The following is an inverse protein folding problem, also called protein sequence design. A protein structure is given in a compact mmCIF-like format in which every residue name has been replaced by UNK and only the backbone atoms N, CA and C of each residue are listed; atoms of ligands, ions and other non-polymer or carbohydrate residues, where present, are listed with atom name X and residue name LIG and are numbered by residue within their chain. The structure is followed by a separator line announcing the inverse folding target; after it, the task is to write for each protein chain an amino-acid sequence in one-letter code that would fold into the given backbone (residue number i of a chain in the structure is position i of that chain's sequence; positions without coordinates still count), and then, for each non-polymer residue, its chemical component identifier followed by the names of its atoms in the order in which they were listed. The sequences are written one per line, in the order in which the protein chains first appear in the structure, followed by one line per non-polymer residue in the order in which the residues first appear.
data_IF_902197078740
#
_entry.id   IF_902197078740
#
_cell.length_a   1.000
_cell.length_b   1.000
_cell.length_c   1.000
_cell.angle_alpha   90.00
_cell.angle_beta   90.00
_cell.angle_gamma   90.00
#
_symmetry.space_group_name_H-M   'P 1'
#
loop_
_entity.id
_entity.type
_entity.pdbx_description
1 polymer ?
#
# COMPACT_ATOMS: atom_id res chain seq x y z
N UNK A 1 66.12 -51.39 -2.32
CA UNK A 1 67.40 -50.98 -3.09
C UNK A 1 67.14 -50.29 -3.87
N UNK A 2 68.07 -48.90 -4.13
CA UNK A 2 68.29 -47.84 -4.84
C UNK A 2 67.94 -46.21 -4.46
N UNK A 3 68.44 -45.50 -3.90
CA UNK A 3 68.23 -44.28 -3.74
C UNK A 3 69.01 -43.35 -4.66
N UNK A 4 68.30 -42.80 -5.40
CA UNK A 4 68.51 -41.59 -6.36
C UNK A 4 69.06 -40.52 -5.81
N UNK A 5 69.88 -39.70 -5.36
CA UNK A 5 70.19 -38.20 -4.87
C UNK A 5 69.93 -37.21 -6.71
N UNK A 6 69.30 -36.66 -6.12
CA UNK A 6 69.00 -35.51 -7.16
C UNK A 6 69.59 -34.36 -6.58
N UNK A 7 71.05 -33.19 -7.04
CA UNK A 7 71.28 -32.49 -6.41
C UNK A 7 70.54 -31.20 -7.18
N UNK A 8 69.97 -30.17 -6.70
CA UNK A 8 69.76 -28.82 -6.53
C UNK A 8 70.27 -28.30 -6.78
N UNK A 9 70.86 -27.37 -7.70
CA UNK A 9 71.43 -26.45 -8.48
C UNK A 9 70.75 -24.89 -7.62
N UNK A 10 71.38 -24.09 -6.98
CA UNK A 10 70.81 -23.06 -6.80
C UNK A 10 71.42 -21.70 -7.55
N UNK A 11 70.66 -20.99 -8.72
CA UNK A 11 71.40 -20.27 -9.61
C UNK A 11 70.71 -18.61 -8.76
N UNK A 12 72.16 -17.81 -7.95
CA UNK A 12 71.74 -17.14 -7.81
C UNK A 12 71.40 -15.28 -8.65
N UNK A 13 70.21 -15.53 -9.16
CA UNK A 13 69.66 -14.28 -10.06
C UNK A 13 69.91 -12.97 -8.86
N UNK A 14 71.37 -12.41 -8.80
CA UNK A 14 71.63 -11.23 -8.48
C UNK A 14 70.78 -9.57 -9.35
N UNK A 15 69.24 -9.41 -9.04
CA UNK A 15 69.12 -8.59 -9.40
C UNK A 15 69.62 -6.93 -9.05
N UNK A 16 69.77 -6.67 -10.33
CA UNK A 16 69.88 -4.75 -9.93
C UNK A 16 68.83 -4.06 -9.80
N UNK A 17 68.57 -3.18 -8.32
CA UNK A 17 67.81 -2.45 -8.06
C UNK A 17 68.38 -1.46 -8.51
N UNK A 18 67.27 -1.16 -9.67
CA UNK A 18 66.69 0.12 -10.32
C UNK A 18 65.90 0.65 -9.93
N UNK A 19 67.00 1.87 -9.37
CA UNK A 19 66.44 3.16 -8.78
C UNK A 19 65.25 3.76 -9.67
N UNK A 20 64.06 3.29 -9.00
CA UNK A 20 63.00 3.77 -10.07
C UNK A 20 63.41 5.53 -9.32
N UNK A 21 63.63 6.39 -10.19
CA UNK A 21 63.53 7.70 -10.65
C UNK A 21 61.89 8.12 -9.98
N UNK A 22 61.84 8.64 -8.65
CA UNK A 22 60.82 9.42 -8.40
C UNK A 22 60.73 10.61 -9.99
N UNK A 23 59.91 10.58 -10.50
CA UNK A 23 59.49 11.54 -11.40
C UNK A 23 58.75 12.39 -10.88
N UNK A 24 59.84 13.63 -10.79
CA UNK A 24 59.05 14.80 -10.01
C UNK A 24 58.23 15.22 -10.68
N UNK A 25 56.47 15.23 -9.84
CA UNK A 25 55.28 15.43 -10.60
C UNK A 25 55.63 17.21 -10.62
N UNK A 26 55.12 17.59 -11.91
CA UNK A 26 54.94 18.95 -12.20
C UNK A 26 54.30 19.55 -11.25
N UNK A 27 54.99 20.24 -10.31
CA UNK A 27 53.97 21.37 -9.81
C UNK A 27 53.89 22.57 -10.56
N UNK A 28 52.63 22.11 -10.59
CA UNK A 28 51.19 22.96 -11.19
C UNK A 28 51.69 24.16 -10.26
N UNK A 29 51.57 25.80 -10.87
CA UNK A 29 51.07 26.93 -10.15
C UNK A 29 50.23 27.90 -10.84
N UNK A 30 49.26 28.05 -9.51
CA UNK A 30 47.77 29.01 -10.24
C UNK A 30 47.91 30.02 -9.41
N UNK A 31 47.48 31.72 -10.14
CA UNK A 31 47.31 32.30 -9.68
C UNK A 31 46.04 32.82 -9.06
N UNK A 32 46.03 33.03 -7.89
CA UNK A 32 44.55 33.49 -6.79
C UNK A 32 43.97 34.48 -8.17
N UNK A 33 42.50 34.22 -7.93
CA UNK A 33 42.09 35.31 -9.08
C UNK A 33 40.51 35.30 -8.24
N UNK A 34 40.05 36.26 -8.88
CA UNK A 34 38.37 36.48 -8.28
C UNK A 34 37.87 35.58 -9.53
N UNK A 35 37.00 35.23 -8.84
CA UNK A 35 35.55 34.34 -9.55
C UNK A 35 34.50 34.25 -8.66
N UNK A 36 33.58 33.11 -10.07
CA UNK A 36 32.31 33.19 -9.43
C UNK A 36 32.42 31.69 -8.88
N UNK A 37 31.60 30.82 -7.54
CA UNK A 37 32.07 29.91 -7.68
C UNK A 37 30.19 29.40 -7.36
N UNK A 38 30.13 28.46 -7.81
CA UNK A 38 28.93 27.47 -7.64
C UNK A 38 28.81 26.34 -6.82
N UNK A 39 28.39 25.96 -5.33
CA UNK A 39 27.91 24.84 -5.00
C UNK A 39 27.00 24.28 -5.51
N UNK A 40 27.40 23.22 -6.06
CA UNK A 40 26.83 21.93 -6.57
C UNK A 40 26.65 20.82 -5.98
N UNK A 41 24.96 20.00 -5.84
CA UNK A 41 24.57 18.90 -4.97
C UNK A 41 24.34 17.94 -6.51
N UNK A 42 25.35 16.74 -6.38
CA UNK A 42 24.77 16.10 -7.44
C UNK A 42 24.17 14.81 -6.61
N UNK A 43 22.90 14.35 -7.05
CA UNK A 43 22.10 12.92 -6.52
C UNK A 43 21.51 12.10 -7.64
N UNK A 44 21.26 11.32 -7.35
CA UNK A 44 20.88 10.50 -8.47
C UNK A 44 19.95 9.79 -7.71
N UNK A 45 18.57 9.73 -8.52
CA UNK A 45 16.80 9.44 -8.39
C UNK A 45 16.23 8.45 -9.23
N UNK A 46 15.30 7.92 -9.12
CA UNK A 46 14.38 7.20 -9.67
C UNK A 46 12.80 7.89 -10.21
N UNK A 47 12.33 8.04 -11.71
CA UNK A 47 11.53 8.57 -12.12
C UNK A 47 9.68 7.67 -11.66
N UNK A 48 8.90 8.80 -11.15
CA UNK A 48 7.70 8.11 -10.55
C UNK A 48 6.89 9.15 -11.70
N UNK A 49 5.50 8.47 -11.66
CA UNK A 49 4.37 9.46 -11.94
C UNK A 49 3.98 10.22 -10.56
N UNK A 50 3.71 11.08 -10.75
CA UNK A 50 2.86 11.94 -10.04
C UNK A 50 1.75 11.40 -9.06
N UNK A 51 0.79 10.75 -10.38
CA UNK A 51 -0.22 10.15 -9.55
C UNK A 51 -0.18 8.22 -9.95
N UNK A 52 -0.78 7.38 -8.75
CA UNK A 52 -0.35 6.31 -9.70
C UNK A 52 -1.62 5.29 -8.70
N UNK A 53 -2.89 4.78 -9.51
CA UNK A 53 -3.44 4.18 -8.40
C UNK A 53 -2.96 2.80 -8.54
N UNK A 54 -3.33 2.22 -7.17
CA UNK A 54 -2.42 1.26 -6.60
C UNK A 54 -3.49 0.15 -6.33
N UNK A 55 -3.34 -1.17 -6.62
CA UNK A 55 -3.76 -2.34 -6.53
C UNK A 55 -3.87 -3.21 -5.73
N UNK A 56 -4.32 -2.95 -4.40
CA UNK A 56 -4.13 -3.58 -3.11
C UNK A 56 -5.02 -4.88 -3.22
N UNK A 57 -4.29 -5.85 -2.01
CA UNK A 57 -4.92 -7.14 -1.58
C UNK A 57 -6.55 -6.70 -0.93
N UNK A 58 -7.57 -7.33 -1.58
CA UNK A 58 -8.92 -7.14 -1.17
C UNK A 58 -8.80 -7.67 0.54
N UNK A 59 -9.56 -7.19 1.01
CA UNK A 59 -9.79 -7.21 2.39
C UNK A 59 -11.28 -8.71 2.48
N UNK A 60 -10.66 -9.82 2.96
CA UNK A 60 -11.10 -11.06 3.03
C UNK A 60 -11.21 -11.78 4.66
N UNK A 61 -11.99 -12.45 4.92
CA UNK A 61 -11.99 -13.12 6.09
C UNK A 61 -10.91 -14.26 6.36
N UNK A 62 -9.93 -14.12 5.46
CA UNK A 62 -9.09 -14.83 5.42
C UNK A 62 -8.03 -14.22 5.09
N UNK A 63 -6.72 -14.68 5.87
CA UNK A 63 -5.64 -13.72 6.01
C UNK A 63 -4.78 -13.76 5.86
N UNK A 64 -4.82 -14.66 4.75
CA UNK A 64 -3.63 -14.97 3.65
C UNK A 64 -4.04 -15.63 2.75
N UNK A 65 -3.61 -14.88 1.16
CA UNK A 65 -4.25 -14.87 -0.62
C UNK A 65 -3.35 -15.54 -0.75
N UNK A 66 -3.38 -16.30 -1.95
CA UNK A 66 -2.46 -17.01 -3.07
C UNK A 66 -2.02 -16.29 -4.22
N UNK A 67 -1.59 -15.45 -5.06
CA UNK A 67 -1.35 -15.48 -6.24
C UNK A 67 -1.24 -16.23 -6.98
N UNK A 68 -3.01 -16.38 -8.12
CA UNK A 68 -2.80 -17.32 -8.62
C UNK A 68 -2.84 -16.65 -10.00
N UNK A 69 -2.73 -15.70 -10.50
CA UNK A 69 -2.58 -14.81 -11.67
C UNK A 69 -2.54 -14.00 -12.00
N UNK A 70 -1.27 -13.17 -12.38
CA UNK A 70 -0.89 -12.01 -12.46
C UNK A 70 -0.02 -11.53 -14.03
N UNK A 71 -0.86 -10.21 -13.92
CA UNK A 71 -0.13 -9.50 -15.51
C UNK A 71 1.57 -9.27 -15.64
N UNK A 72 1.49 -9.52 -16.92
CA UNK A 72 3.19 -9.00 -16.85
C UNK A 72 3.50 -7.93 -16.53
N UNK A 73 4.62 -7.81 -15.53
CA UNK A 73 5.36 -6.08 -15.49
C UNK A 73 5.74 -5.57 -16.81
N UNK A 74 5.17 -4.28 -16.65
CA UNK A 74 5.48 -2.98 -18.14
C UNK A 74 4.14 -3.79 -19.02
N UNK A 75 2.93 -4.70 -19.16
CA UNK A 75 2.02 -4.98 -19.80
C UNK A 75 0.99 -3.56 -20.01
N UNK A 76 0.61 -3.43 -21.30
CA UNK A 76 -0.43 -2.16 -21.86
C UNK A 76 -1.49 -3.16 -21.19
N UNK A 77 -2.30 -2.58 -20.50
CA UNK A 77 -4.38 -3.22 -19.87
C UNK A 77 -5.02 -1.67 -20.23
N UNK A 78 -6.45 -2.18 -20.87
CA UNK A 78 -6.82 -1.85 -21.07
C UNK A 78 -8.12 -1.75 -19.97
N UNK A 79 -8.90 -0.51 -19.51
CA UNK A 79 -10.05 -0.53 -18.18
C UNK A 79 -10.89 -1.76 -18.18
N UNK A 80 -10.79 -2.40 -17.16
CA UNK A 80 -11.48 -3.58 -16.89
C UNK A 80 -11.29 -4.82 -17.44
N UNK A 81 -9.95 -4.97 -17.86
CA UNK A 81 -9.05 -6.06 -18.54
C UNK A 81 -8.67 -6.57 -16.44
N UNK A 82 -8.26 -7.86 -16.99
CA UNK A 82 -8.03 -8.42 -15.27
C UNK A 82 -6.68 -8.44 -15.29
N UNK A 83 -5.93 -8.24 -14.23
CA UNK A 83 -4.35 -7.69 -13.75
C UNK A 83 -3.94 -8.93 -12.84
N UNK A 84 -5.26 -8.95 -11.78
CA UNK A 84 -4.61 -10.02 -10.46
C UNK A 84 -5.65 -10.73 -10.18
N UNK A 85 -5.27 -12.73 -10.26
CA UNK A 85 -6.11 -13.31 -9.45
C UNK A 85 -5.66 -13.63 -8.31
N UNK A 86 -6.30 -13.92 -7.36
CA UNK A 86 -5.91 -14.87 -6.08
C UNK A 86 -6.84 -15.84 -6.08
N UNK A 87 -6.23 -16.97 -5.42
CA UNK A 87 -6.76 -18.36 -5.29
C UNK A 87 -8.34 -18.20 -4.73
N UNK A 88 -9.41 -18.41 -5.06
CA UNK A 88 -11.02 -18.50 -4.54
C UNK A 88 -10.92 -19.91 -4.14
N UNK A 89 -10.50 -20.69 -4.05
CA UNK A 89 -10.78 -22.16 -3.97
C UNK A 89 -11.43 -22.47 -2.11
N UNK A 90 -10.97 -21.88 -1.13
CA UNK A 90 -11.27 -22.11 0.10
C UNK A 90 -12.86 -21.24 0.32
N UNK A 91 -12.90 -20.21 -0.50
CA UNK A 91 -14.35 -19.08 -0.42
C UNK A 91 -14.77 -19.92 -1.30
N UNK A 92 -15.09 -20.67 -2.35
CA UNK A 92 -15.95 -21.11 -3.01
C UNK A 92 -16.53 -22.12 -2.32
N UNK A 93 -15.33 -23.21 -2.06
CA UNK A 93 -15.97 -24.07 -0.62
C UNK A 93 -17.16 -23.70 0.20
N UNK A 94 -16.39 -22.55 0.90
CA UNK A 94 -17.50 -21.97 2.16
C UNK A 94 -19.05 -21.74 1.59
N UNK A 95 -18.56 -21.09 -0.51
CA UNK A 95 -20.25 -20.72 -0.79
C UNK A 95 -21.18 -21.88 -0.82
N UNK A 96 -20.43 -22.75 -1.19
CA UNK A 96 -21.34 -24.35 -1.38
C UNK A 96 -22.15 -24.99 0.01
N UNK A 97 -20.98 -24.75 1.12
CA UNK A 97 -21.23 -25.14 2.48
C UNK A 97 -22.92 -23.72 2.69
N UNK A 98 -22.31 -22.37 2.32
CA UNK A 98 -23.52 -21.61 2.96
C UNK A 98 -25.06 -21.98 1.81
N UNK A 99 -24.67 -22.68 0.37
CA UNK A 99 -25.81 -22.59 -0.18
C UNK A 99 -26.62 -24.14 0.54
N UNK A 100 -25.77 -25.21 0.83
CA UNK A 100 -26.23 -26.18 1.91
C UNK A 100 -27.08 -25.50 3.03
N UNK A 101 -26.83 -24.39 3.80
CA UNK A 101 -27.71 -24.04 5.05
C UNK A 101 -28.92 -23.12 4.29
N UNK A 102 -28.63 -22.28 3.26
CA UNK A 102 -29.71 -21.75 2.57
C UNK A 102 -31.00 -22.69 2.46
N UNK A 103 -30.38 -23.76 2.01
CA UNK A 103 -31.49 -24.87 1.79
C UNK A 103 -32.42 -25.46 2.84
N UNK A 104 -31.36 -25.31 4.00
CA UNK A 104 -31.95 -25.82 5.26
C UNK A 104 -32.88 -24.80 6.00
N UNK A 105 -32.39 -23.78 5.60
CA UNK A 105 -32.95 -22.50 6.23
C UNK A 105 -34.45 -22.33 5.66
N UNK A 106 -34.88 -22.73 4.33
CA UNK A 106 -36.06 -22.73 3.33
C UNK A 106 -36.70 -23.81 3.45
N UNK A 107 -36.08 -24.71 3.93
CA UNK A 107 -37.18 -26.41 4.35
C UNK A 107 -37.74 -25.76 5.29
N UNK A 108 -36.41 -25.62 7.03
CA UNK A 108 -37.43 -25.15 8.02
C UNK A 108 -38.35 -23.90 7.98
N UNK A 109 -38.34 -22.82 7.19
CA UNK A 109 -39.13 -22.08 6.80
C UNK A 109 -40.39 -22.69 6.43
N UNK A 110 -40.68 -23.65 5.64
CA UNK A 110 -41.59 -23.39 5.00
C UNK A 110 -42.26 -24.68 5.73
N UNK A 111 -41.48 -25.70 6.72
CA UNK A 111 -42.50 -26.50 7.32
C UNK A 111 -42.79 -25.62 9.08
N UNK A 112 -42.18 -24.66 9.11
CA UNK A 112 -42.94 -23.68 10.14
C UNK A 112 -44.44 -23.06 9.67
N UNK A 113 -44.33 -23.07 8.57
CA UNK A 113 -45.00 -21.83 7.95
C UNK A 113 -46.29 -22.77 7.61
N UNK A 114 -46.26 -23.97 7.53
CA UNK A 114 -47.10 -25.09 6.87
C UNK A 114 -48.18 -25.47 8.45
N UNK A 115 -46.79 -25.79 9.38
CA UNK A 115 -47.53 -25.95 11.06
C UNK A 115 -48.45 -24.61 11.50
N UNK A 116 -47.69 -23.40 11.15
CA UNK A 116 -48.76 -22.03 11.82
C UNK A 116 -49.69 -21.85 11.22
N UNK A 117 -49.99 -22.31 10.14
CA UNK A 117 -51.31 -22.67 9.04
C UNK A 117 -52.26 -23.40 9.80
N UNK A 118 -51.55 -24.82 9.45
CA UNK A 118 -52.26 -26.12 10.78
C UNK A 118 -52.55 -25.43 11.71
N UNK A 119 -52.01 -25.50 12.71
CA UNK A 119 -52.48 -24.87 13.85
C UNK A 119 -53.40 -23.57 14.00
N UNK A 120 -53.41 -22.46 13.14
CA UNK A 120 -54.38 -21.49 13.22
C UNK A 120 -55.25 -22.05 12.54
N UNK A 121 -55.88 -22.72 11.52
CA UNK A 121 -56.97 -23.41 11.00
C UNK A 121 -57.09 -24.30 12.49
N UNK A 122 -56.85 -24.95 12.94
CA UNK A 122 -57.14 -25.85 13.82
C UNK A 122 -58.07 -25.23 15.06
N UNK A 123 -57.36 -24.34 15.69
CA UNK A 123 -58.02 -23.25 17.08
C UNK A 123 -59.11 -22.39 16.16
N UNK A 124 -58.77 -22.29 14.69
CA UNK A 124 -60.12 -21.64 14.24
C UNK A 124 -61.41 -22.42 14.09
N UNK A 125 -61.62 -23.45 14.03
CA UNK A 125 -62.65 -25.06 13.85
C UNK A 125 -62.84 -25.06 15.53
N UNK A 126 -62.00 -25.35 15.93
CA UNK A 126 -62.50 -25.26 17.98
C UNK A 126 -63.16 -24.25 18.07
N UNK A 127 -62.95 -22.71 17.62
CA UNK A 127 -64.15 -22.12 17.93
C UNK A 127 -64.78 -21.83 17.16
N UNK A 128 -65.06 -22.17 16.30
CA UNK A 128 -66.57 -22.20 15.07
C UNK A 128 -67.36 -23.44 16.03
N UNK A 129 -66.69 -24.43 16.46
CA UNK A 129 -67.29 -25.70 17.10
C UNK A 129 -67.99 -24.97 18.56
N UNK A 130 -67.40 -24.23 19.38
CA UNK A 130 -67.97 -23.52 20.10
C UNK A 130 -69.02 -22.55 20.15
N UNK A 131 -68.95 -21.70 19.19
CA UNK A 131 -69.74 -20.68 18.49
C UNK A 131 -71.26 -21.58 18.09
N UNK A 132 -71.43 -22.70 17.46
CA UNK A 132 -72.56 -23.48 17.03
C UNK A 132 -73.00 -24.09 18.31
N UNK A 133 -72.53 -24.92 19.33
CA UNK A 133 -72.33 -25.13 20.20
C UNK A 133 -73.14 -23.67 21.59
N UNK A 134 -72.79 -22.53 21.22
CA UNK A 134 -73.54 -21.55 22.10
C UNK A 134 -74.87 -21.14 21.47
N UNK A 135 -74.75 -21.26 20.09
CA UNK A 135 -76.07 -20.79 19.24
C UNK A 135 -77.11 -22.26 19.39
N UNK A 136 -76.31 -23.34 19.56
CA UNK A 136 -77.95 -24.16 20.14
C UNK A 136 -78.38 -24.37 21.50
N UNK A 137 -77.22 -23.72 22.41
CA UNK A 137 -77.89 -23.04 24.22
C UNK A 137 -78.58 -22.00 24.19
N UNK A 138 -78.34 -21.14 23.26
CA UNK A 138 -79.31 -20.04 23.27
C UNK A 138 -80.62 -20.23 22.75
N UNK A 139 -80.47 -21.05 21.66
CA UNK A 139 -81.70 -20.54 21.46
C UNK A 139 -82.69 -22.32 22.61
N UNK A 140 -82.11 -23.32 23.32
CA UNK A 140 -83.00 -23.78 24.21
C UNK A 140 -82.92 -23.10 25.42
N UNK A 141 -82.10 -21.64 25.57
CA UNK A 141 -82.08 -21.01 26.76
C UNK A 141 -83.33 -19.66 26.87
N UNK A 142 -83.98 -19.74 25.41
CA UNK A 142 -85.17 -18.43 24.55
C UNK A 142 -86.11 -19.22 24.74
N UNK A 143 -86.66 -20.63 25.17
CA UNK A 143 -87.86 -21.37 25.46
C UNK A 143 -88.40 -19.96 26.91
N UNK A 144 -89.58 -19.68 26.56
CA UNK A 144 -90.39 -19.35 28.08
C UNK A 144 -90.49 -19.92 29.21
N UNK A 145 -89.81 -19.28 30.38
CA UNK A 145 -89.74 -19.90 31.85
C UNK A 145 -91.20 -20.09 32.22
N UNK A 146 -92.34 -20.09 31.57
CA UNK A 146 -93.33 -20.48 32.20
C UNK A 146 -93.82 -22.00 31.70
N UNK A 147 -93.25 -22.27 30.56
CA UNK A 147 -93.56 -24.06 30.07
C UNK A 147 -92.11 -24.60 30.97
N UNK A 148 -91.24 -24.12 31.16
CA UNK A 148 -90.26 -25.61 32.23
C UNK A 148 -90.38 -25.24 33.69
N UNK A 149 -90.20 -26.17 34.42
CA UNK A 149 -89.44 -26.56 35.56
C UNK A 149 -88.26 -25.44 35.83
N UNK A 150 -88.77 -24.60 36.99
CA UNK A 150 -87.66 -23.50 37.64
C UNK A 150 -86.18 -23.78 37.45
N UNK A 151 -85.88 -25.34 37.87
CA UNK A 151 -84.98 -26.08 37.72
C UNK A 151 -84.28 -26.43 36.53
N UNK A 152 -84.80 -26.49 35.41
CA UNK A 152 -84.25 -27.02 34.21
C UNK A 152 -84.46 -25.33 33.23
N UNK A 153 -84.91 -23.91 33.91
CA UNK A 153 -84.76 -22.77 33.16
C UNK A 153 -83.67 -22.39 33.83
N UNK A 154 -82.98 -22.43 34.85
CA UNK A 154 -81.53 -22.10 35.49
C UNK A 154 -80.49 -23.48 34.83
N UNK A 155 -80.65 -24.50 34.46
CA UNK A 155 -79.61 -25.29 33.89
C UNK A 155 -79.46 -24.61 32.72
N UNK A 156 -80.34 -25.01 31.71
CA UNK A 156 -80.69 -24.27 30.65
C UNK A 156 -79.85 -22.41 30.19
N UNK A 157 -79.70 -21.77 31.49
CA UNK A 157 -79.48 -20.60 31.53
C UNK A 157 -78.20 -20.88 31.93
N UNK A 158 -77.37 -21.54 33.04
CA UNK A 158 -76.40 -21.76 33.11
C UNK A 158 -75.27 -22.53 31.84
N UNK A 159 -75.74 -23.00 31.00
CA UNK A 159 -75.28 -23.89 30.10
C UNK A 159 -75.34 -22.70 29.14
N UNK A 160 -75.74 -21.89 28.53
CA UNK A 160 -75.61 -20.87 28.23
C UNK A 160 -74.47 -19.96 28.56
N UNK A 161 -74.57 -19.74 29.83
CA UNK A 161 -72.89 -18.85 30.42
C UNK A 161 -72.14 -20.00 30.08
N UNK A 162 -71.67 -21.09 30.19
CA UNK A 162 -71.21 -21.84 30.31
C UNK A 162 -70.68 -21.68 28.52
N UNK A 163 -71.11 -22.04 28.03
CA UNK A 163 -70.90 -21.54 26.37
C UNK A 163 -70.11 -20.24 25.90
N UNK A 164 -70.56 -19.46 26.48
CA UNK A 164 -70.43 -18.19 26.61
C UNK A 164 -68.74 -17.92 26.86
N UNK A 165 -68.35 -18.39 27.70
CA UNK A 165 -66.77 -18.61 28.32
C UNK A 165 -66.08 -19.16 27.48
N UNK A 166 -67.05 -20.47 27.35
CA UNK A 166 -65.80 -21.27 26.54
C UNK A 166 -65.21 -20.68 24.60
N UNK A 167 -66.62 -20.18 24.52
CA UNK A 167 -66.29 -19.45 23.06
C UNK A 167 -65.16 -18.24 23.27
N UNK A 168 -64.95 -17.13 24.42
CA UNK A 168 -64.39 -16.10 25.04
C UNK A 168 -63.10 -16.78 24.66
N UNK A 169 -62.87 -17.65 25.72
CA UNK A 169 -61.42 -18.22 25.53
C UNK A 169 -61.04 -18.66 24.74
N UNK A 170 -62.01 -20.17 23.81
CA UNK A 170 -61.17 -20.16 22.25
C UNK A 170 -61.09 -18.84 21.34
N UNK A 171 -61.72 -18.03 21.74
CA UNK A 171 -61.17 -16.89 20.54
C UNK A 171 -60.05 -16.25 21.31
N UNK A 172 -59.51 -16.31 22.71
CA UNK A 172 -58.19 -16.04 22.94
C UNK A 172 -57.20 -16.53 22.82
N UNK A 173 -57.42 -17.92 22.75
CA UNK A 173 -56.74 -19.23 22.90
C UNK A 173 -56.14 -18.63 20.90
N UNK A 174 -57.05 -18.49 20.15
CA UNK A 174 -56.96 -18.77 18.64
C UNK A 174 -56.03 -17.33 18.26
N UNK A 175 -56.31 -16.64 18.92
CA UNK A 175 -55.80 -14.85 18.32
C UNK A 175 -53.92 -15.00 19.15
N UNK A 176 -54.29 -15.43 20.48
CA UNK A 176 -52.89 -15.98 21.01
C UNK A 176 -51.52 -16.75 20.03
N UNK A 177 -52.70 -17.65 19.64
CA UNK A 177 -51.71 -18.68 18.79
C UNK A 177 -51.37 -17.91 17.29
N UNK A 178 -52.15 -17.11 17.05
CA UNK A 178 -51.43 -16.46 15.66
C UNK A 178 -50.73 -15.51 15.88
N UNK A 179 -50.91 -14.86 17.02
CA UNK A 179 -49.38 -13.81 17.20
C UNK A 179 -48.08 -14.84 17.98
N UNK A 180 -48.19 -16.32 18.23
CA UNK A 180 -47.28 -16.66 18.57
C UNK A 180 -46.78 -17.26 17.32
N UNK A 181 -47.51 -17.79 16.49
CA UNK A 181 -47.25 -18.55 15.09
C UNK A 181 -46.64 -17.00 14.01
N UNK A 182 -47.02 -16.11 13.97
CA UNK A 182 -46.17 -14.74 13.42
C UNK A 182 -45.06 -14.35 13.80
N UNK A 183 -44.54 -14.56 15.31
CA UNK A 183 -43.72 -14.51 15.76
C UNK A 183 -42.66 -15.42 15.10
N UNK A 184 -42.68 -16.75 15.38
CA UNK A 184 -41.82 -17.86 15.04
C UNK A 184 -41.42 -17.62 13.44
N UNK A 185 -42.84 -17.69 12.66
CA UNK A 185 -42.61 -17.03 11.07
C UNK A 185 -41.45 -16.06 10.61
N UNK A 186 -41.89 -15.12 11.89
CA UNK A 186 -41.07 -13.60 12.07
C UNK A 186 -39.27 -14.31 11.98
N UNK A 187 -38.82 -14.70 13.37
CA UNK A 187 -37.66 -15.47 13.42
C UNK A 187 -36.92 -16.28 12.10
N UNK A 188 -37.94 -17.16 11.94
CA UNK A 188 -37.55 -18.27 10.61
C UNK A 188 -37.23 -17.26 8.48
N UNK A 189 -37.98 -16.73 9.10
CA UNK A 189 -37.86 -15.35 8.09
C UNK A 189 -36.75 -14.74 8.13
N UNK A 190 -35.85 -14.37 9.55
CA UNK A 190 -34.90 -13.40 9.49
C UNK A 190 -33.86 -14.67 9.05
N UNK A 191 -33.64 -15.89 9.95
CA UNK A 191 -32.71 -16.51 9.59
C UNK A 191 -32.59 -17.07 8.20
N UNK A 192 -33.59 -17.34 6.71
CA UNK A 192 -33.28 -17.21 5.91
C UNK A 192 -32.69 -16.14 4.83
N UNK A 193 -33.15 -15.03 5.70
CA UNK A 193 -32.49 -14.05 4.66
C UNK A 193 -30.72 -13.78 5.32
N UNK A 194 -31.04 -14.00 6.46
CA UNK A 194 -29.58 -14.23 6.80
C UNK A 194 -28.39 -15.45 6.11
N UNK A 195 -29.25 -16.65 5.93
CA UNK A 195 -28.34 -17.35 5.04
C UNK A 195 -28.21 -17.00 3.41
N UNK A 196 -29.60 -15.84 2.99
CA UNK A 196 -29.25 -15.56 1.97
C UNK A 196 -27.95 -14.20 1.60
N UNK A 197 -28.08 -12.75 2.34
CA UNK A 197 -27.18 -12.02 2.70
C UNK A 197 -25.38 -12.78 2.69
N UNK A 198 -25.13 -14.20 3.44
CA UNK A 198 -23.89 -14.64 3.71
C UNK A 198 -23.64 -14.95 2.26
N UNK A 199 -24.57 -15.71 1.54
CA UNK A 199 -24.38 -16.14 0.33
C UNK A 199 -23.83 -15.17 -0.73
N UNK A 200 -24.57 -14.35 -0.88
CA UNK A 200 -24.41 -12.62 -1.86
C UNK A 200 -22.87 -12.16 -0.97
N UNK A 201 -22.85 -12.05 0.23
CA UNK A 201 -21.49 -11.57 0.72
C UNK A 201 -19.93 -12.56 0.69
N UNK A 202 -20.61 -13.89 0.10
CA UNK A 202 -19.38 -15.00 -0.67
C UNK A 202 -18.92 -14.52 -1.86
N UNK A 203 -20.22 -14.32 -2.71
CA UNK A 203 -20.08 -14.50 -3.76
C UNK A 203 -19.50 -12.67 -4.11
N UNK A 204 -19.87 -12.03 -3.68
CA UNK A 204 -18.96 -10.58 -3.64
C UNK A 204 -17.22 -10.90 -3.29
N UNK A 205 -17.29 -11.48 -2.46
CA UNK A 205 -15.63 -11.83 -2.04
C UNK A 205 -14.71 -11.86 -3.20
N UNK A 206 -15.65 -13.64 -3.85
CA UNK A 206 -15.23 -14.26 -5.08
C UNK A 206 -14.80 -12.85 -6.26
N UNK A 207 -15.94 -12.04 -6.59
CA UNK A 207 -15.46 -11.25 -7.58
C UNK A 207 -14.37 -10.68 -6.49
N UNK A 208 -14.43 -9.78 -5.73
CA UNK A 208 -13.66 -8.73 -5.31
C UNK A 208 -11.82 -9.85 -5.43
N UNK A 209 -12.15 -10.91 -5.27
CA UNK A 209 -10.55 -11.83 -5.58
C UNK A 209 -9.97 -11.37 -6.71
N UNK A 210 -10.25 -11.05 -7.81
CA UNK A 210 -10.28 -10.67 -9.40
C UNK A 210 -10.21 -9.21 -9.69
N UNK A 211 -9.06 -8.81 -9.61
CA UNK A 211 -8.89 -7.26 -9.71
C UNK A 211 -8.48 -7.17 -10.95
N UNK A 212 -9.53 -6.06 -11.27
CA UNK A 212 -9.30 -5.34 -12.95
C UNK A 212 -8.35 -4.39 -13.40
N UNK A 213 -8.13 -3.68 -13.83
CA UNK A 213 -7.54 -2.18 -14.38
C UNK A 213 -8.44 -1.35 -14.22
N UNK A 214 -8.77 -0.37 -13.24
CA UNK A 214 -9.36 0.69 -13.15
C UNK A 214 -9.60 1.67 -14.55
N UNK A 215 -8.45 1.97 -14.93
CA UNK A 215 -8.38 2.76 -16.22
C UNK A 215 -7.48 1.82 -17.65
N UNK A 216 -7.39 2.73 -18.35
CA UNK A 216 -6.08 2.39 -19.53
C UNK A 216 -4.78 2.71 -19.00
N UNK A 217 -3.89 1.97 -18.69
CA UNK A 217 -2.21 2.03 -18.69
C UNK A 217 -1.60 1.01 -18.75
N UNK A 218 -0.52 1.23 -18.31
CA UNK A 218 0.92 0.28 -17.74
C UNK A 218 0.71 -0.65 -16.37
N UNK A 219 0.95 -1.44 -16.12
CA UNK A 219 0.50 -2.36 -15.05
C UNK A 219 2.10 -2.38 -14.71
N UNK A 220 2.74 -2.05 -13.49
CA UNK A 220 3.81 -1.80 -12.97
C UNK A 220 3.60 -3.02 -11.90
N UNK A 221 4.32 -3.95 -11.50
CA UNK A 221 4.48 -4.75 -10.13
C UNK A 221 5.36 -4.39 -9.22
N UNK A 222 4.63 -4.11 -7.89
CA UNK A 222 5.64 -3.87 -6.66
C UNK A 222 6.68 -4.58 -5.99
N UNK A 223 7.79 -4.28 -5.52
CA UNK A 223 8.52 -5.37 -4.97
C UNK A 223 8.01 -5.65 -3.62
N UNK A 224 8.50 -7.53 -3.52
CA UNK A 224 7.15 -8.02 -2.31
C UNK A 224 8.73 -7.69 -0.84
N UNK A 225 7.64 -6.90 0.29
CA UNK A 225 8.27 -5.93 1.30
C UNK A 225 9.52 -6.60 1.97
N UNK A 226 9.80 -8.24 1.83
CA UNK A 226 10.62 -8.91 3.30
C UNK A 226 11.88 -9.47 1.84
N UNK A 227 11.27 -9.96 0.84
CA UNK A 227 12.03 -10.54 -0.05
C UNK A 227 13.07 -9.87 -1.05
N UNK A 228 12.62 -8.68 -1.07
CA UNK A 228 13.33 -7.79 -1.71
C UNK A 228 13.16 -8.51 -3.53
N UNK A 229 12.57 -8.91 -3.93
CA UNK A 229 12.24 -9.04 -5.22
C UNK A 229 10.96 -8.83 -5.71
N UNK A 230 10.06 -8.98 -6.95
CA UNK A 230 9.06 -8.61 -7.68
C UNK A 230 8.35 -9.54 -7.05
N UNK A 231 6.59 -9.11 -6.99
CA UNK A 231 5.71 -10.43 -6.67
C UNK A 231 5.61 -11.40 -7.86
N UNK A 232 5.64 -12.62 -8.06
CA UNK A 232 5.61 -13.89 -8.57
C UNK A 232 3.99 -14.61 -7.99
N UNK A 233 3.78 -15.38 -9.00
CA UNK A 233 2.58 -16.58 -8.75
C UNK A 233 3.07 -17.76 -8.22
N UNK A 234 2.41 -17.41 -7.55
CA UNK A 234 2.25 -18.34 -5.86
C UNK A 234 2.46 -17.76 -4.36
N UNK A 235 2.92 -16.17 -4.60
CA UNK A 235 3.54 -15.86 -3.57
C UNK A 235 1.84 -15.90 -2.63
N UNK A 236 2.44 -15.51 -1.26
CA UNK A 236 1.59 -15.32 -0.49
C UNK A 236 0.99 -13.82 0.33
N UNK A 237 0.06 -13.55 0.47
CA UNK A 237 -0.07 -12.00 0.50
C UNK A 237 -0.74 -11.70 1.30
N UNK A 238 -1.10 -10.61 2.15
CA UNK A 238 -1.80 -10.47 3.33
C UNK A 238 -2.66 -9.03 2.86
N UNK A 239 -4.23 -9.29 3.05
CA UNK A 239 -5.34 -8.08 2.73
C UNK A 239 -4.48 -6.59 3.17
N UNK A 240 -4.86 -5.99 2.27
CA UNK A 240 -3.90 -4.29 2.14
C UNK A 240 -2.77 -4.08 1.81
N UNK A 241 -2.19 -5.30 1.36
CA UNK A 241 -0.76 -5.47 0.78
C UNK A 241 -0.71 -4.64 -0.83
N UNK A 242 -0.07 -3.59 -1.10
CA UNK A 242 0.07 -3.17 -2.57
C UNK A 242 0.82 -4.58 -3.58
N UNK A 243 0.61 -4.46 -4.58
CA UNK A 243 1.13 -5.92 -5.55
C UNK A 243 1.54 -5.27 -6.70
N UNK A 244 0.76 -4.40 -7.22
CA UNK A 244 0.83 -3.49 -8.46
C UNK A 244 0.43 -2.25 -8.45
N UNK A 245 0.96 -1.67 -9.33
CA UNK A 245 0.61 0.11 -9.33
C UNK A 245 -0.03 0.45 -10.69
N UNK A 246 -0.44 1.51 -11.40
CA UNK A 246 -0.91 1.79 -12.63
C UNK A 246 -0.56 3.20 -12.49
N UNK A 247 0.55 3.77 -13.04
CA UNK A 247 0.92 5.28 -12.65
C UNK A 247 0.31 5.64 -13.94
N UNK A 248 0.15 6.89 -13.83
CA UNK A 248 -0.98 7.77 -14.62
C UNK A 248 0.24 8.32 -15.41
N UNK A 249 0.48 8.18 -16.63
CA UNK A 249 1.81 8.42 -17.93
C UNK A 249 0.95 9.55 -19.07
N UNK A 250 -0.25 10.51 -18.32
CA UNK A 250 -0.67 11.55 -18.82
C UNK A 250 -0.52 12.54 -17.88
N UNK A 251 0.09 12.59 -16.69
CA UNK A 251 -0.01 13.59 -15.62
C UNK A 251 1.68 13.93 -15.73
N UNK A 252 1.78 14.51 -14.68
CA UNK A 252 3.50 15.35 -14.71
C UNK A 252 3.88 13.49 -13.74
N UNK A 253 4.82 13.89 -14.00
CA UNK A 253 6.39 12.80 -13.75
C UNK A 253 7.39 13.82 -12.38
N UNK A 254 7.34 13.23 -11.84
CA UNK A 254 8.68 13.58 -10.36
C UNK A 254 9.55 12.44 -10.01
N UNK A 255 10.65 13.13 -9.73
CA UNK A 255 11.82 12.26 -9.32
C UNK A 255 12.26 12.20 -8.26
N UNK A 256 12.09 11.17 -7.30
CA UNK A 256 12.28 10.13 -6.08
C UNK A 256 13.77 10.20 -6.15
N UNK A 257 14.01 10.75 -4.79
CA UNK A 257 15.86 10.84 -4.50
C UNK A 257 16.03 10.61 -3.12
N UNK A 258 17.44 9.91 -2.81
CA UNK A 258 17.79 10.42 -1.68
C UNK A 258 18.90 10.97 -0.98
N UNK A 259 19.06 12.02 -0.23
CA UNK A 259 20.13 13.04 0.06
C UNK A 259 20.59 12.08 1.53
N UNK A 260 21.82 12.01 0.83
CA UNK A 260 22.84 11.56 1.85
C UNK A 260 22.90 12.28 3.85
N UNK A 261 22.72 11.90 5.30
CA UNK A 261 22.68 12.37 6.27
C UNK A 261 23.80 13.84 6.46
N UNK A 262 25.20 13.18 5.86
CA UNK A 262 26.06 13.89 5.56
C UNK A 262 25.94 15.17 4.69
N UNK A 263 25.02 15.39 3.64
CA UNK A 263 24.52 16.56 3.20
C UNK A 263 23.76 17.21 3.25
N UNK A 264 23.32 17.03 4.51
CA UNK A 264 21.93 17.49 5.05
C UNK A 264 22.55 19.15 5.07
N UNK A 265 21.40 20.17 5.13
CA UNK A 265 21.37 21.40 4.81
C UNK A 265 22.10 22.12 3.94
N UNK A 266 22.41 21.02 2.45
CA UNK A 266 23.08 21.65 1.34
C UNK A 266 21.67 21.52 0.31
N UNK A 267 20.41 20.89 0.81
CA UNK A 267 19.64 20.69 0.02
C UNK A 267 18.28 21.47 0.41
N UNK A 268 17.59 22.54 0.02
CA UNK A 268 16.44 22.98 0.42
C UNK A 268 14.81 22.61 -0.81
N UNK A 269 13.83 23.12 -0.35
CA UNK A 269 12.67 23.21 -0.68
C UNK A 269 12.56 24.53 -1.73
N UNK A 270 12.15 24.29 -3.07
CA UNK A 270 12.30 25.56 -4.10
C UNK A 270 13.59 25.50 -4.70
N UNK A 271 14.62 25.10 -4.31
CA UNK A 271 15.83 24.65 -5.15
C UNK A 271 15.87 24.30 -6.64
N UNK A 272 16.20 24.94 -7.54
CA UNK A 272 16.46 24.52 -8.92
C UNK A 272 17.28 23.74 -9.45
N UNK A 273 17.13 22.80 -10.43
CA UNK A 273 18.12 22.45 -11.29
C UNK A 273 17.87 21.68 -12.05
N UNK A 274 19.16 20.64 -12.67
CA UNK A 274 19.09 19.90 -13.97
C UNK A 274 19.11 18.56 -13.94
N UNK A 275 17.61 18.12 -14.29
CA UNK A 275 17.74 16.50 -14.03
C UNK A 275 17.95 16.20 -15.68
N UNK A 276 18.57 15.05 -15.57
CA UNK A 276 19.29 14.53 -17.03
C UNK A 276 19.20 12.81 -16.84
N UNK A 277 17.90 12.19 -17.50
CA UNK A 277 17.76 10.86 -17.52
C UNK A 277 18.84 10.04 -17.92
N UNK A 278 19.26 9.20 -17.44
CA UNK A 278 20.31 8.36 -17.82
C UNK A 278 20.35 7.73 -19.19
N UNK A 279 19.10 7.42 -20.07
CA UNK A 279 18.90 7.23 -21.30
C UNK A 279 19.13 8.08 -22.14
N UNK A 280 18.66 9.30 -21.42
CA UNK A 280 18.92 10.59 -22.99
C UNK A 280 19.42 11.82 -22.28
N UNK A 281 20.94 11.61 -22.12
CA UNK A 281 22.03 12.52 -21.55
C UNK A 281 21.88 13.65 -22.59
N UNK A 282 21.58 14.08 -23.66
CA UNK A 282 21.49 14.96 -24.73
C UNK A 282 20.27 16.15 -24.20
N UNK A 283 19.00 15.26 -23.56
CA UNK A 283 17.86 16.48 -23.23
C UNK A 283 18.55 16.78 -21.47
N UNK A 284 18.70 17.46 -20.95
CA UNK A 284 18.33 18.01 -19.98
C UNK A 284 16.92 18.93 -19.84
N UNK A 285 16.74 18.77 -18.21
CA UNK A 285 15.08 18.74 -18.05
C UNK A 285 15.09 20.05 -16.58
N UNK A 286 14.44 21.13 -17.03
CA UNK A 286 14.40 21.68 -15.70
C UNK A 286 14.00 20.94 -14.73
N UNK A 287 14.34 20.95 -13.34
CA UNK A 287 13.49 20.72 -12.00
C UNK A 287 13.66 21.36 -10.56
N UNK A 288 12.67 21.17 -9.70
CA UNK A 288 12.79 22.27 -8.83
C UNK A 288 12.11 20.85 -7.39
N UNK A 289 13.04 21.27 -6.73
CA UNK A 289 12.91 20.41 -5.20
C UNK A 289 11.84 21.04 -4.66
N UNK A 290 10.53 19.81 -4.53
CA UNK A 290 9.32 20.35 -4.31
C UNK A 290 8.90 19.73 -2.61
N UNK A 291 9.72 18.69 -2.48
CA UNK A 291 9.73 17.64 -0.90
C UNK A 291 10.95 17.15 -0.36
N UNK A 292 11.04 17.96 0.79
CA UNK A 292 12.03 17.19 1.21
C UNK A 292 11.64 16.80 2.75
N UNK A 293 11.77 15.34 3.01
CA UNK A 293 11.66 14.39 4.26
C UNK A 293 12.50 15.05 5.66
N UNK A 294 11.80 15.89 6.50
CA UNK A 294 12.94 16.33 7.81
C UNK A 294 13.02 14.68 8.50
N UNK A 295 12.90 13.42 8.38
CA UNK A 295 12.95 12.31 8.64
C UNK A 295 14.19 11.67 7.78
N UNK A 296 15.53 11.04 8.33
CA UNK A 296 16.50 10.40 7.98
C UNK A 296 15.81 8.93 7.92
N UNK A 297 16.15 8.11 7.21
CA UNK A 297 15.66 6.81 7.02
C UNK A 297 16.76 5.95 6.67
N UNK A 298 16.94 4.81 7.06
CA UNK A 298 17.72 3.35 7.03
C UNK A 298 17.77 3.43 5.34
N UNK A 299 18.28 3.22 4.48
CA UNK A 299 18.67 2.90 3.21
C UNK A 299 18.57 1.16 3.00
N UNK A 300 17.43 0.71 3.19
CA UNK A 300 17.61 -1.20 2.97
C UNK A 300 18.46 -1.28 4.23
N UNK A 301 17.67 -3.39 4.53
CA UNK A 301 17.67 -3.93 5.91
C UNK A 301 19.12 -3.77 6.52
N UNK A 302 20.20 -3.74 5.12
CA UNK A 302 21.66 -3.53 5.67
C UNK A 302 22.51 -3.05 5.45
N UNK A 303 22.13 -1.20 5.63
CA UNK A 303 22.71 -0.33 5.61
C UNK A 303 22.45 0.44 6.37
N UNK A 304 23.73 0.90 6.85
CA UNK A 304 23.56 1.77 8.23
C UNK A 304 24.00 3.40 7.81
N UNK A 305 23.62 3.82 6.55
CA UNK A 305 23.59 4.77 5.65
C UNK A 305 22.04 5.58 6.18
N UNK A 306 22.06 6.90 6.37
CA UNK A 306 20.45 7.22 6.71
C UNK A 306 20.78 8.38 5.62
N UNK A 307 19.30 8.62 5.18
CA UNK A 307 19.05 9.26 3.30
C UNK A 307 18.06 9.85 4.40
N UNK A 308 17.72 10.77 3.81
CA UNK A 308 16.28 11.93 3.68
C UNK A 308 15.37 12.11 2.30
N UNK A 309 14.09 11.93 2.07
CA UNK A 309 13.99 11.72 0.61
C UNK A 309 13.64 12.90 0.30
N UNK A 310 14.16 13.10 -0.81
CA UNK A 310 13.48 14.34 -2.35
C UNK A 310 12.67 13.98 -2.95
N UNK A 311 11.36 15.36 -3.01
CA UNK A 311 11.23 14.79 -4.11
C UNK A 311 11.20 16.10 -5.57
N UNK A 312 11.37 15.79 -6.24
CA UNK A 312 11.53 16.88 -7.56
C UNK A 312 10.06 16.70 -8.58
N UNK A 313 9.83 17.97 -8.70
CA UNK A 313 9.28 18.15 -10.07
C UNK A 313 9.72 18.52 -11.28
N UNK A 314 9.22 18.17 -12.59
CA UNK A 314 10.25 18.11 -13.88
C UNK A 314 8.93 19.36 -14.21
N UNK A 315 9.79 20.33 -14.92
CA UNK A 315 9.50 21.42 -15.98
C UNK A 315 8.40 20.92 -17.46
N UNK A 316 9.22 19.63 -17.36
CA UNK A 316 8.50 18.91 -18.60
C UNK A 316 8.23 17.94 -18.52
N UNK A 317 7.09 16.81 -19.07
CA UNK A 317 6.97 15.46 -18.96
C UNK A 317 6.78 14.92 -20.49
N UNK A 318 7.33 14.15 -21.17
CA UNK A 318 7.27 13.51 -22.52
C UNK A 318 6.88 12.07 -21.78
N UNK A 319 5.75 11.88 -21.64
CA UNK A 319 5.32 10.11 -21.81
C UNK A 319 5.61 9.05 -22.96
N UNK A 320 5.95 9.64 -23.87
CA UNK A 320 6.59 8.84 -24.40
C UNK A 320 7.69 8.47 -24.47
N UNK A 321 9.15 8.90 -23.60
CA UNK A 321 10.22 8.75 -23.38
C UNK A 321 10.43 8.06 -21.97
N UNK A 322 9.58 9.21 -21.23
CA UNK A 322 9.73 8.96 -19.38
C UNK A 322 9.08 7.54 -19.26
N UNK A 323 9.66 6.83 -18.56
CA UNK A 323 8.77 5.36 -18.05
C UNK A 323 9.12 5.39 -16.97
N UNK A 324 8.28 5.06 -15.67
CA UNK A 324 8.73 5.30 -14.10
C UNK A 324 9.81 4.08 -13.80
N UNK A 325 10.60 4.25 -12.96
CA UNK A 325 11.77 3.78 -12.70
C UNK A 325 12.90 3.46 -13.33
N UNK A 326 13.17 4.80 -14.15
CA UNK A 326 14.14 5.52 -14.91
C UNK A 326 15.02 6.27 -14.17
N UNK A 327 16.27 5.60 -14.52
CA UNK A 327 17.41 6.48 -13.93
C UNK A 327 17.52 7.59 -14.08
N UNK A 328 17.39 8.69 -13.45
CA UNK A 328 17.54 10.20 -13.24
C UNK A 328 19.04 10.98 -12.85
N UNK A 329 19.64 11.72 -13.19
CA UNK A 329 20.68 12.20 -12.83
C UNK A 329 20.44 13.87 -12.46
N UNK A 330 20.79 14.20 -11.45
CA UNK A 330 19.76 15.42 -10.35
C UNK A 330 21.32 16.12 -10.52
N UNK A 331 21.62 17.25 -10.89
CA UNK A 331 22.03 18.66 -10.41
C UNK A 331 21.19 19.65 -9.82
N UNK A 332 21.38 19.93 -8.54
CA UNK A 332 21.48 21.11 -7.56
C UNK A 332 22.15 22.00 -7.55
N UNK A 333 21.57 23.07 -7.34
CA UNK A 333 22.95 24.48 -7.87
C UNK A 333 22.32 25.28 -6.56
N UNK A 334 23.25 25.55 -5.73
CA UNK A 334 23.38 27.17 -4.95
C UNK A 334 23.18 27.85 -5.86
N UNK A 335 22.19 29.78 -5.73
CA UNK A 335 22.74 30.88 -6.40
C UNK A 335 24.57 30.91 -5.67
N UNK A 336 25.15 31.57 -7.15
CA UNK A 336 26.32 31.49 -7.56
C UNK A 336 26.35 32.89 -6.25
N UNK A 337 28.10 32.53 -5.70
CA UNK A 337 28.96 33.08 -4.91
C UNK A 337 29.99 33.54 -5.69
N UNK A 338 29.16 35.30 -5.92
CA UNK A 338 30.18 35.78 -6.88
C UNK A 338 31.54 37.07 -6.29
N UNK A 339 32.02 36.90 -7.61
CA UNK A 339 33.41 37.92 -7.24
C UNK A 339 34.19 37.31 -5.95
N UNK A 340 34.54 36.30 -5.42
CA UNK A 340 35.14 35.80 -4.40
C UNK A 340 36.32 35.32 -4.60
N UNK A 341 37.41 35.71 -3.64
CA UNK A 341 38.72 34.79 -4.45
C UNK A 341 38.98 33.18 -4.48
N UNK A 342 38.81 32.62 -5.33
CA UNK A 342 39.15 31.02 -5.93
C UNK A 342 40.63 30.87 -5.54
N UNK A 343 40.79 29.47 -4.80
CA UNK A 343 41.93 28.65 -4.87
C UNK A 343 41.31 27.28 -5.79
N UNK A 344 42.69 26.38 -5.79
CA UNK A 344 42.28 25.42 -7.09
C UNK A 344 42.23 24.06 -5.87
N UNK A 345 41.61 23.39 -5.44
CA UNK A 345 40.77 22.04 -4.70
C UNK A 345 42.59 21.31 -4.46
N UNK A 346 43.01 21.23 -5.67
CA UNK A 346 44.98 20.31 -5.21
C UNK A 346 45.92 21.44 -4.44
N UNK A 347 45.01 22.58 -4.41
CA UNK A 347 46.33 23.41 -3.56
C UNK A 347 45.25 23.32 -2.03
N UNK A 348 44.10 23.03 -1.82
CA UNK A 348 43.97 22.88 -0.52
C UNK A 348 43.97 21.55 0.56
N UNK A 349 45.11 22.06 1.31
CA UNK A 349 45.49 20.99 2.52
C UNK A 349 44.90 20.73 3.58
N UNK A 350 43.80 20.02 4.23
CA UNK A 350 43.29 19.81 5.51
C UNK A 350 43.89 18.63 6.22
N UNK A 351 44.33 19.36 7.38
CA UNK A 351 45.23 18.57 8.87
C UNK A 351 44.32 18.34 9.93
N UNK A 352 43.61 17.80 10.01
CA UNK A 352 42.40 17.74 11.15
C UNK A 352 41.68 18.61 11.11
N UNK A 353 41.17 19.50 12.07
CA UNK A 353 40.49 20.91 12.16
C UNK A 353 41.25 22.18 11.52
N UNK A 354 42.05 22.43 11.21
CA UNK A 354 42.74 23.39 10.33
C UNK A 354 42.93 23.00 8.96
N UNK A 355 42.36 23.99 7.98
CA UNK A 355 42.56 24.37 6.37
C UNK A 355 43.42 25.16 6.00
N UNK A 356 44.37 24.76 5.31
CA UNK A 356 45.45 25.44 4.82
C UNK A 356 45.53 25.28 3.40
N UNK A 357 45.96 26.72 3.05
CA UNK A 357 46.82 26.90 1.74
C UNK A 357 47.90 26.28 0.74
N UNK A 358 48.13 25.94 0.08
CA UNK A 358 49.50 25.64 -0.29
C UNK A 358 50.14 26.49 -1.08
N UNK A 359 51.07 27.74 -0.60
CA UNK A 359 51.43 29.05 -1.54
C UNK A 359 52.85 28.25 -2.02
N UNK A 360 53.42 29.21 -2.82
CA UNK A 360 54.83 28.98 -3.33
C UNK A 360 55.83 29.67 -2.13
N UNK A 361 54.89 30.71 -1.16
CA UNK A 361 55.72 30.56 0.18
C UNK A 361 55.57 29.92 1.61
N UNK A 362 55.07 28.90 1.44
CA UNK A 362 54.27 27.79 2.34
C UNK A 362 52.95 27.33 2.43
N UNK A 363 53.00 27.06 3.54
CA UNK A 363 51.37 26.65 4.27
C UNK A 363 50.84 27.64 4.80
N UNK A 364 49.55 28.20 4.54
CA UNK A 364 48.82 29.52 5.00
C UNK A 364 47.43 29.26 5.32
N UNK A 365 47.52 29.43 6.76
CA UNK A 365 45.57 28.88 7.49
C UNK A 365 45.24 29.73 6.43
N UNK A 366 44.02 29.28 6.07
CA UNK A 366 42.62 29.93 5.32
C UNK A 366 41.26 30.17 6.26
N UNK A 367 40.15 30.31 5.50
CA UNK A 367 39.04 29.96 6.14
C UNK A 367 37.83 29.80 4.37
N UNK A 368 37.28 28.82 4.37
CA UNK A 368 37.31 28.41 2.98
C UNK A 368 35.58 28.69 2.84
N UNK A 369 35.17 29.22 2.14
CA UNK A 369 33.77 28.85 1.80
C UNK A 369 33.54 27.87 1.14
N UNK A 370 32.23 27.93 -0.38
CA UNK A 370 32.01 27.45 -0.77
C UNK A 370 32.99 26.78 -1.85
N UNK A 371 32.50 25.51 -2.19
CA UNK A 371 33.86 24.95 -2.95
C UNK A 371 32.87 23.97 -4.18
N UNK A 372 33.34 24.07 -5.31
CA UNK A 372 32.88 23.30 -6.54
C UNK A 372 33.96 22.45 -6.94
N UNK A 373 33.84 21.66 -8.10
CA UNK A 373 34.78 20.86 -8.87
C UNK A 373 36.44 21.13 -9.08
N UNK A 374 36.42 22.35 -9.14
CA UNK A 374 37.29 23.59 -9.84
C UNK A 374 38.03 23.67 -8.49
N UNK A 375 37.55 24.45 -7.88
CA UNK A 375 37.98 25.18 -6.48
C UNK A 375 36.70 25.56 -5.49
N UNK A 376 37.83 26.32 -4.62
CA UNK A 376 37.11 26.49 -3.62
C UNK A 376 37.24 28.51 -3.57
N UNK A 377 36.27 28.91 -3.09
CA UNK A 377 36.11 30.15 -1.92
C UNK A 377 36.76 30.54 -0.92
N UNK A 378 37.77 31.25 -0.48
CA UNK A 378 38.32 31.67 0.27
C UNK A 378 37.83 32.93 1.07
N UNK A 379 37.37 32.90 1.99
CA UNK A 379 37.19 34.38 2.94
C UNK A 379 38.15 34.86 3.24
N UNK A 380 39.18 34.09 3.88
CA UNK A 380 40.50 34.89 4.64
C UNK A 380 41.66 33.85 4.76
N UNK A 381 42.63 34.53 4.76
CA UNK A 381 44.15 33.89 4.22
C UNK A 381 44.74 33.80 2.85
N UNK A 382 44.18 34.54 1.96
CA UNK A 382 44.82 34.58 0.96
C UNK A 382 44.46 35.91 -0.03
N UNK A 383 45.53 36.19 -0.91
CA UNK A 383 45.23 37.95 -1.54
C UNK A 383 45.04 37.49 -2.86
N UNK A 384 44.41 38.76 -3.55
CA UNK A 384 44.57 38.48 -5.31
C UNK A 384 45.59 38.35 -5.70
N UNK A 385 46.30 37.93 -6.61
CA UNK A 385 47.37 37.55 -7.17
C UNK A 385 48.51 36.86 -6.21
N UNK A 386 48.20 36.34 -5.25
CA UNK A 386 49.11 34.73 -4.27
C UNK A 386 49.19 33.90 -5.53
N UNK A 387 50.92 33.14 -5.74
CA UNK A 387 50.53 31.92 -6.30
C UNK A 387 50.88 30.95 -5.52
N UNK A 388 49.59 29.79 -5.63
CA UNK A 388 48.98 28.73 -4.88
C UNK A 388 49.98 27.51 -6.18
N UNK A 389 50.03 26.37 -5.37
CA UNK A 389 50.97 25.18 -5.31
C UNK A 389 50.29 23.96 -5.92
N UNK A 390 49.59 23.51 -7.02
CA UNK A 390 49.04 22.58 -6.92
C UNK A 390 49.38 20.94 -7.42
N UNK A 391 49.31 20.26 -6.55
CA UNK A 391 49.94 19.26 -6.48
C UNK A 391 51.35 19.18 -5.35
N UNK A 392 51.56 17.68 -5.27
CA UNK A 392 52.94 17.53 -3.90
C UNK A 392 51.91 16.43 -2.87
N UNK A 393 51.47 15.43 -2.76
CA UNK A 393 51.13 14.43 -1.79
C UNK A 393 52.29 14.36 -1.06
N UNK A 394 51.82 14.41 0.20
CA UNK A 394 52.63 14.12 1.51
C UNK A 394 53.06 13.36 1.35
#
# INVERSE_FOLDING_TARGET
MKRALVLLWLSACQGSVEKHATTAEATRTQVVKRGDITDRVLLTGDLHAAASVDLSVPRTETWQLVIRWLAEDGANVKAGARVLEFDNSAVTQQLEQKHIALLEAELTFRTARDLARMETENKQNVLRQHQIALEKAKVRADVPADLLPARDAQERQLEKKRMEVQVKKAEEDAIAQKQESELELHVKQIELDKARRAIEASEKTIADLVLTAPKDGIVVIDDHPWEGRKFHLGDTVQPGMTIMSMPDMSQAMEVHSELSDVDDGRVAVGMTGTCTLDAYPATPIACTVTDLTPVARVKGEQSLRRAFAVKLALAASDGSRMHPNMSVKIELAKAPVKNVLVVPRGAVVVDGKTTRVRLASGLRDVTLGACDAQGCAVASGVAEGDTVVIGGGA
#
